data_IF_411508977293
#
_entry.id   IF_411508977293
#
_cell.length_a   1.000
_cell.length_b   1.000
_cell.length_c   1.000
_cell.angle_alpha   90.00
_cell.angle_beta   90.00
_cell.angle_gamma   90.00
#
_symmetry.space_group_name_H-M   'P 1'
#
loop_
_entity.id
_entity.type
_entity.pdbx_description
1 polymer ?
#
# COMPACT_ATOMS: atom_id res chain seq x y z
N UNK A 1 8.45 -15.55 11.19
CA UNK A 1 7.52 -14.69 10.24
C UNK A 1 6.56 -14.39 11.07
N UNK A 2 5.86 -13.07 11.49
CA UNK A 2 4.22 -12.99 12.20
C UNK A 2 3.64 -13.74 11.01
N UNK A 3 2.46 -14.50 11.67
CA UNK A 3 1.53 -14.72 10.20
C UNK A 3 1.02 -13.75 9.72
N UNK A 4 0.28 -13.50 8.70
CA UNK A 4 -0.09 -12.55 7.92
C UNK A 4 -1.61 -12.59 8.63
N UNK A 5 -2.17 -11.12 8.64
CA UNK A 5 -3.94 -10.83 9.63
C UNK A 5 -4.71 -11.28 8.48
N UNK A 6 -5.68 -11.82 9.12
CA UNK A 6 -6.73 -11.81 8.20
C UNK A 6 -7.32 -10.28 7.54
N UNK A 7 -7.91 -10.05 6.48
CA UNK A 7 -8.76 -9.40 5.99
C UNK A 7 -9.66 -8.49 6.53
N UNK A 8 -9.26 -6.86 6.58
CA UNK A 8 -10.55 -6.17 6.89
C UNK A 8 -11.45 -5.39 6.14
N UNK A 9 -12.49 -4.89 6.92
CA UNK A 9 -13.54 -4.04 5.93
C UNK A 9 -13.41 -2.93 5.89
N UNK A 10 -13.23 -2.02 4.95
CA UNK A 10 -12.80 -0.66 4.44
C UNK A 10 -13.97 -0.16 5.40
N UNK A 11 -13.55 0.20 6.53
CA UNK A 11 -14.33 1.39 7.40
C UNK A 11 -13.64 2.66 7.93
N UNK A 12 -14.19 3.91 7.25
CA UNK A 12 -13.55 5.22 8.25
C UNK A 12 -14.06 5.62 9.78
N UNK A 13 -13.09 4.89 10.86
CA UNK A 13 -13.18 4.97 11.89
C UNK A 13 -13.01 6.66 12.02
N UNK A 14 -13.92 7.20 13.24
CA UNK A 14 -13.59 8.51 13.86
C UNK A 14 -12.35 8.39 14.27
N UNK A 15 -12.20 9.87 13.92
CA UNK A 15 -10.63 10.58 14.13
C UNK A 15 -10.11 10.13 15.18
N UNK A 16 -10.50 10.68 16.35
CA UNK A 16 -10.33 10.33 17.94
C UNK A 16 -9.90 9.11 18.03
N UNK A 17 -10.84 8.35 17.55
CA UNK A 17 -10.59 6.52 17.68
C UNK A 17 -9.65 5.77 17.22
N UNK A 18 -9.02 6.37 15.76
CA UNK A 18 -7.85 6.32 15.37
C UNK A 18 -6.75 6.68 16.28
N UNK A 19 -6.91 7.91 16.67
CA UNK A 19 -5.76 8.74 17.47
C UNK A 19 -5.35 7.66 18.94
N UNK A 20 -6.22 7.08 19.18
CA UNK A 20 -5.98 6.90 20.74
C UNK A 20 -5.92 5.68 20.81
N UNK A 21 -5.71 5.03 19.41
CA UNK A 21 -5.26 3.54 19.12
C UNK A 21 -3.97 4.12 18.78
N UNK A 22 -3.07 4.63 17.82
CA UNK A 22 -2.31 4.97 17.47
C UNK A 22 -1.46 5.72 18.80
N UNK A 23 -1.90 6.33 19.68
CA UNK A 23 -1.20 7.16 21.24
C UNK A 23 -1.05 5.83 21.75
N UNK A 24 -1.42 4.79 21.59
CA UNK A 24 -1.49 3.36 22.40
C UNK A 24 -0.42 2.43 21.68
N UNK A 25 0.21 3.08 20.39
CA UNK A 25 1.10 1.81 19.75
C UNK A 25 0.24 1.16 19.18
N UNK A 26 -0.92 0.87 19.29
CA UNK A 26 -1.53 -0.01 18.45
C UNK A 26 -2.34 0.08 16.89
N UNK A 27 -1.07 0.09 16.22
CA UNK A 27 -1.54 -0.27 14.96
C UNK A 27 -2.39 -1.28 14.58
N UNK A 28 -2.64 -2.31 15.12
CA UNK A 28 -3.36 -3.31 14.85
C UNK A 28 -4.57 -3.56 15.47
N UNK A 29 -5.59 -2.90 15.71
CA UNK A 29 -6.60 -2.41 16.24
C UNK A 29 -7.17 -2.53 14.56
N UNK A 30 -8.79 -2.69 14.98
CA UNK A 30 -9.42 -2.47 13.54
C UNK A 30 -9.94 -1.40 13.28
N UNK A 31 -10.17 -0.17 14.22
CA UNK A 31 -10.00 0.98 14.41
C UNK A 31 -8.81 1.75 12.86
N UNK A 32 -7.69 0.81 13.13
CA UNK A 32 -6.07 1.53 12.49
C UNK A 32 -6.45 0.84 11.01
N UNK A 33 -6.63 -0.71 11.02
CA UNK A 33 -6.44 -1.21 9.91
C UNK A 33 -7.20 -1.21 8.75
N UNK A 34 -8.80 -1.13 9.65
CA UNK A 34 -10.28 -0.45 8.37
C UNK A 34 -10.20 0.68 8.05
N UNK A 35 -9.18 1.69 8.81
CA UNK A 35 -8.85 2.80 8.11
C UNK A 35 -8.40 3.10 7.20
N UNK A 36 -7.04 2.37 7.63
CA UNK A 36 -5.72 2.13 6.23
C UNK A 36 -6.86 1.92 4.87
N UNK A 37 -7.42 0.45 5.28
CA UNK A 37 -8.19 -0.07 3.92
C UNK A 37 -8.71 0.89 3.15
N UNK A 38 -9.75 1.88 4.26
CA UNK A 38 -10.75 2.76 3.33
C UNK A 38 -9.93 3.97 2.63
N UNK A 39 -9.29 4.41 3.55
CA UNK A 39 -8.60 5.56 3.02
C UNK A 39 -7.88 4.94 1.49
N UNK A 40 -7.16 3.67 1.00
CA UNK A 40 -6.42 3.23 0.17
C UNK A 40 -7.57 3.00 -0.82
N UNK A 41 -8.57 1.75 -0.69
CA UNK A 41 -10.19 1.81 -1.56
C UNK A 41 -10.56 3.14 -2.41
N UNK A 42 -10.50 4.14 -1.61
CA UNK A 42 -11.15 5.39 -1.68
C UNK A 42 -9.37 6.29 -2.44
N UNK A 43 -8.55 6.24 -2.65
CA UNK A 43 -7.38 6.84 -3.54
C UNK A 43 -6.81 7.70 -2.58
N UNK A 44 -7.04 8.24 -0.97
CA UNK A 44 -6.99 8.75 -0.37
C UNK A 44 -5.63 9.04 0.28
N UNK A 45 -4.62 8.87 -0.70
CA UNK A 45 -3.11 8.37 -0.04
C UNK A 45 -2.41 9.17 0.74
N UNK A 46 -2.54 10.41 0.16
CA UNK A 46 -2.17 11.61 1.55
C UNK A 46 -2.32 10.94 2.55
N UNK A 47 -3.38 10.89 3.14
CA UNK A 47 -3.64 10.69 4.24
C UNK A 47 -3.15 9.10 4.65
N UNK A 48 -3.67 8.25 4.14
CA UNK A 48 -2.70 6.71 4.28
C UNK A 48 -1.24 6.76 4.34
N UNK A 49 -0.64 7.86 3.86
CA UNK A 49 0.59 7.74 4.09
C UNK A 49 0.82 8.57 5.43
N UNK A 50 0.08 9.79 5.33
CA UNK A 50 0.20 10.79 6.93
C UNK A 50 0.16 9.76 8.21
N UNK A 51 -0.38 8.56 8.19
CA UNK A 51 -0.66 7.65 8.99
C UNK A 51 0.50 6.98 9.15
N UNK A 52 0.85 6.18 8.17
CA UNK A 52 2.50 5.45 8.14
C UNK A 52 3.58 6.91 8.97
N UNK A 53 3.87 7.81 8.22
CA UNK A 53 4.71 8.88 8.59
C UNK A 53 4.32 9.36 9.85
N UNK A 54 3.63 9.30 10.76
CA UNK A 54 3.28 10.05 12.10
C UNK A 54 3.62 8.24 12.72
N UNK A 55 3.44 7.35 13.02
CA UNK A 55 4.23 6.12 13.20
C UNK A 55 5.50 5.78 13.40
N UNK A 56 5.92 6.27 12.22
CA UNK A 56 6.82 5.83 11.51
C UNK A 56 7.61 4.75 11.00
N UNK A 57 6.28 3.89 10.58
CA UNK A 57 6.40 2.63 10.43
C UNK A 57 5.66 2.20 8.96
N UNK A 58 6.89 1.27 8.15
CA UNK A 58 6.13 0.82 6.94
C UNK A 58 4.84 0.16 7.19
N UNK A 59 3.93 0.71 6.13
CA UNK A 59 2.57 -0.03 5.89
C UNK A 59 2.22 -0.37 4.40
N UNK A 60 1.83 -1.74 4.75
CA UNK A 60 1.62 -2.42 3.50
C UNK A 60 -0.01 -2.72 3.31
N UNK A 61 -0.54 -2.24 1.75
CA UNK A 61 -2.10 -2.63 1.34
C UNK A 61 -1.82 -3.55 0.48
N UNK A 62 -2.52 -4.91 0.44
CA UNK A 62 -2.53 -5.77 -0.74
C UNK A 62 -4.36 -5.99 -0.53
N UNK A 63 -5.12 -5.57 -2.21
CA UNK A 63 -5.91 -6.07 -2.38
C UNK A 63 -6.18 -6.76 -3.42
N UNK A 64 -7.09 -8.19 -3.31
CA UNK A 64 -6.60 -9.02 -3.33
C UNK A 64 -8.13 -9.59 -5.22
N UNK A 65 -8.15 -10.52 -5.64
CA UNK A 65 -8.98 -10.49 -6.69
C UNK A 65 -10.16 -9.77 -6.26
N UNK A 66 -10.65 -10.89 -5.17
CA UNK A 66 -11.90 -10.41 -4.89
C UNK A 66 -12.59 -9.29 -3.78
N UNK A 67 -11.51 -8.28 -3.91
CA UNK A 67 -11.16 -7.12 -3.23
C UNK A 67 -11.07 -7.18 -1.81
N UNK A 68 -11.17 -8.19 -0.95
CA UNK A 68 -10.50 -7.92 0.06
C UNK A 68 -9.17 -7.52 0.33
N UNK A 69 -9.10 -6.60 1.57
CA UNK A 69 -8.39 -5.72 1.87
C UNK A 69 -7.48 -6.37 3.12
N UNK A 70 -6.40 -6.31 2.78
CA UNK A 70 -5.10 -7.06 3.76
C UNK A 70 -4.31 -5.49 4.14
N UNK A 71 -3.91 -5.11 5.51
CA UNK A 71 -2.96 -4.48 6.21
C UNK A 71 -2.29 -4.73 7.03
N UNK A 72 -1.10 -4.92 6.63
CA UNK A 72 0.07 -5.12 7.01
C UNK A 72 1.43 -4.26 7.88
N UNK A 73 2.01 -4.18 8.97
CA UNK A 73 2.91 -3.11 9.49
C UNK A 73 4.55 -3.87 9.54
N UNK A 74 5.43 -3.08 9.05
CA UNK A 74 6.77 -3.69 9.09
C UNK A 74 7.98 -2.71 9.80
N UNK A 75 8.68 -2.73 9.86
CA UNK A 75 9.77 -2.47 9.93
C UNK A 75 10.63 -1.32 8.37
N UNK A 76 11.19 -0.62 8.74
CA UNK A 76 12.03 0.05 7.06
C UNK A 76 12.57 -1.22 6.26
N UNK A 77 11.98 -1.53 4.72
CA UNK A 77 12.86 -2.16 4.04
C UNK A 77 12.51 -4.14 4.67
N UNK A 78 11.15 -4.17 5.13
CA UNK A 78 10.78 -5.96 5.58
C UNK A 78 8.85 -6.09 5.05
N UNK A 79 8.27 -4.75 4.88
CA UNK A 79 6.97 -4.98 4.32
C UNK A 79 7.31 -5.90 2.93
N UNK A 80 7.21 -7.15 3.23
CA UNK A 80 7.29 -7.74 1.67
C UNK A 80 5.33 -8.42 1.21
N UNK A 81 5.77 -8.57 0.03
CA UNK A 81 4.27 -9.20 -0.09
C UNK A 81 3.98 -10.50 0.53
N UNK A 82 3.25 -10.14 1.79
CA UNK A 82 2.88 -11.31 2.68
C UNK A 82 1.54 -12.09 2.37
N UNK A 83 1.29 -12.76 1.05
CA UNK A 83 -0.12 -13.34 0.95
C UNK A 83 -1.02 -13.92 2.02
N UNK A 84 -1.92 -13.04 2.66
CA UNK A 84 -2.37 -13.88 3.42
C UNK A 84 -3.15 -15.10 2.87
N UNK A 85 -3.27 -16.13 4.18
CA UNK A 85 -3.92 -17.49 3.85
C UNK A 85 -5.47 -17.03 3.16
N UNK A 86 -5.76 -18.15 2.22
CA UNK A 86 -7.04 -17.66 1.57
C UNK A 86 -7.19 -16.33 1.03
N UNK A 87 -6.65 -15.27 0.91
CA UNK A 87 -6.43 -14.71 -0.31
C UNK A 87 -6.44 -15.28 -1.86
N UNK A 88 -7.17 -14.11 -2.86
CA UNK A 88 -7.73 -14.60 -3.98
C UNK A 88 -6.41 -14.20 -5.10
N UNK A 89 -5.91 -14.76 -6.05
CA UNK A 89 -4.94 -14.35 -6.75
C UNK A 89 -5.24 -13.80 -8.18
N UNK A 90 -5.10 -12.94 -9.22
CA UNK A 90 -4.07 -12.09 -9.27
C UNK A 90 -4.77 -11.05 -8.21
N UNK A 91 -3.60 -10.43 -7.12
CA UNK A 91 -3.65 -9.01 -6.62
C UNK A 91 -4.06 -8.05 -7.33
N UNK A 92 -5.02 -7.27 -7.22
CA UNK A 92 -5.40 -5.94 -7.97
C UNK A 92 -4.19 -4.84 -7.77
N UNK A 93 -3.98 -4.90 -6.38
CA UNK A 93 -2.79 -3.62 -5.92
C UNK A 93 -1.77 -4.00 -5.06
N UNK A 94 -0.84 -4.01 -4.73
CA UNK A 94 0.05 -3.87 -3.69
C UNK A 94 0.65 -2.65 -3.55
N UNK A 95 -0.13 -1.87 -2.21
CA UNK A 95 0.85 -0.48 -1.65
C UNK A 95 1.39 -0.79 -0.51
N UNK A 96 2.52 0.21 -0.88
CA UNK A 96 3.31 0.11 0.19
C UNK A 96 3.93 1.65 0.60
N UNK A 97 4.61 1.75 2.06
CA UNK A 97 5.08 3.15 2.39
C UNK A 97 6.62 3.31 2.36
N UNK A 98 7.43 4.47 2.31
CA UNK A 98 8.50 4.70 2.87
C UNK A 98 8.16 5.63 3.59
N UNK A 99 8.03 5.40 5.19
CA UNK A 99 8.15 6.96 5.97
C UNK A 99 9.13 7.48 6.04
N UNK A 100 9.56 8.96 5.65
CA UNK A 100 10.31 9.60 5.86
C UNK A 100 11.09 9.79 4.86
N UNK A 101 10.65 9.32 3.79
CA UNK A 101 11.63 8.48 2.56
C UNK A 101 10.48 9.36 1.40
N UNK A 102 11.41 9.44 -0.14
CA UNK A 102 10.36 9.86 -0.91
C UNK A 102 9.97 8.26 -2.16
N UNK A 103 9.49 8.39 -2.57
CA UNK A 103 8.82 7.47 -3.20
C UNK A 103 9.69 7.07 -4.27
N UNK A 104 10.21 6.19 -4.41
CA UNK A 104 10.99 5.34 -5.25
C UNK A 104 10.95 3.86 -4.78
N UNK A 105 11.31 2.80 -6.74
CA UNK A 105 11.25 1.54 -5.91
C UNK A 105 12.92 0.96 -5.37
N UNK A 106 12.46 0.32 -4.01
CA UNK A 106 14.21 -0.05 -3.12
C UNK A 106 14.90 -0.96 -3.98
N UNK A 107 15.70 -1.67 -3.43
CA UNK A 107 16.17 -3.33 -4.12
C UNK A 107 14.86 -4.12 -3.87
N UNK A 108 14.85 -3.81 -2.34
CA UNK A 108 14.41 -4.90 -1.93
C UNK A 108 12.56 -5.12 -2.82
N UNK A 109 11.95 -3.97 -3.38
CA UNK A 109 10.72 -3.40 -3.33
C UNK A 109 11.22 -4.41 -5.17
N UNK A 110 12.02 -3.72 -5.76
CA UNK A 110 12.39 -4.51 -7.30
C UNK A 110 12.28 -6.12 -7.14
N UNK A 111 13.32 -6.74 -6.35
CA UNK A 111 12.75 -7.83 -5.59
C UNK A 111 11.70 -9.08 -5.49
N UNK A 112 10.65 -7.88 -4.81
CA UNK A 112 9.34 -8.34 -4.75
C UNK A 112 8.44 -8.47 -6.16
N UNK A 113 8.33 -7.27 -7.17
CA UNK A 113 8.22 -6.90 -7.79
C UNK A 113 8.78 -8.56 -9.08
N UNK A 114 9.98 -8.22 -9.22
CA UNK A 114 10.23 -9.56 -9.90
C UNK A 114 9.88 -11.16 -9.66
N UNK A 115 9.91 -11.38 -8.38
CA UNK A 115 9.20 -12.94 -7.65
C UNK A 115 7.81 -12.48 -8.47
N UNK A 116 6.51 -11.51 -7.72
CA UNK A 116 5.36 -11.50 -8.28
C UNK A 116 5.19 -11.33 -9.76
N UNK A 117 6.09 -11.02 -10.74
CA UNK A 117 5.98 -11.15 -11.99
C UNK A 117 6.36 -12.46 -12.70
N UNK A 118 6.99 -13.61 -12.50
CA UNK A 118 7.46 -14.87 -12.23
C UNK A 118 5.97 -15.25 -12.35
N UNK A 119 5.79 -15.31 -10.62
CA UNK A 119 4.45 -15.94 -10.64
C UNK A 119 2.90 -14.99 -11.10
N UNK A 120 3.36 -14.31 -11.53
CA UNK A 120 2.10 -13.49 -12.32
C UNK A 120 0.69 -13.38 -11.35
N UNK A 121 1.35 -12.64 -10.20
CA UNK A 121 0.32 -13.00 -8.94
C UNK A 121 0.14 -11.08 -8.45
N UNK A 122 0.58 -10.33 -9.09
CA UNK A 122 0.20 -8.77 -8.43
C UNK A 122 0.12 -7.94 -10.17
N UNK A 123 -1.11 -7.28 -10.25
CA UNK A 123 -1.26 -6.42 -11.20
C UNK A 123 -0.70 -4.85 -11.14
N UNK A 124 -0.61 -3.95 -10.15
CA UNK A 124 -0.49 -2.95 -10.01
C UNK A 124 0.44 -2.46 -8.62
N UNK A 125 1.64 -2.43 -8.56
CA UNK A 125 1.84 -1.70 -7.51
C UNK A 125 2.46 -0.16 -7.03
N UNK A 126 1.95 0.43 -5.93
CA UNK A 126 2.59 1.87 -5.35
C UNK A 126 3.01 1.82 -4.03
N UNK A 127 3.85 3.03 -4.58
CA UNK A 127 5.19 3.07 -3.47
C UNK A 127 4.43 4.45 -2.65
N UNK A 128 4.18 5.02 -1.87
CA UNK A 128 4.27 5.81 -0.89
C UNK A 128 5.16 6.50 -0.50
N UNK A 129 5.29 8.27 -0.08
CA UNK A 129 6.75 8.56 -0.38
C UNK A 129 5.97 10.06 0.71
N UNK A 130 6.83 11.44 1.60
CA UNK A 130 6.53 12.61 1.41
C UNK A 130 5.99 13.43 -0.03
N UNK A 131 4.69 13.21 -0.15
CA UNK A 131 3.86 13.75 -0.61
C UNK A 131 3.89 13.13 -2.27
N UNK A 132 4.63 12.08 -2.24
CA UNK A 132 4.72 11.32 -3.75
C UNK A 132 3.99 10.05 -3.66
N UNK A 133 3.89 9.69 -4.75
CA UNK A 133 3.39 8.51 -5.56
C UNK A 133 4.07 7.97 -6.13
N UNK A 134 4.71 6.90 -6.36
CA UNK A 134 4.95 6.34 -7.72
C UNK A 134 4.27 4.76 -7.94
N UNK A 135 3.97 4.52 -8.91
CA UNK A 135 3.40 3.57 -9.41
C UNK A 135 3.92 2.64 -10.66
N UNK A 136 3.87 1.77 -10.40
CA UNK A 136 4.15 0.48 -11.89
C UNK A 136 2.79 -0.55 -11.74
N UNK A 137 2.53 -0.68 -13.37
CA UNK A 137 1.26 -1.85 -13.60
C UNK A 137 2.81 -2.78 -14.36
N UNK A 138 2.18 -3.98 -13.79
CA UNK A 138 2.00 -5.46 -14.86
C UNK A 138 1.35 -5.49 -16.00
N UNK A 139 2.24 -6.35 -17.17
CA UNK A 139 1.76 -6.63 -18.14
C UNK A 139 2.62 -7.99 -18.83
N UNK A 140 1.81 -8.72 -19.69
CA UNK A 140 2.03 -9.85 -19.86
C UNK A 140 3.30 -9.50 -20.85
N UNK A 141 3.34 -8.57 -21.69
CA UNK A 141 4.34 -7.96 -22.51
C UNK A 141 5.37 -7.14 -21.59
N UNK A 142 6.33 -6.69 -22.45
CA UNK A 142 7.41 -5.99 -21.96
C UNK A 142 6.75 -4.61 -22.03
N UNK A 143 7.02 -3.65 -21.05
CA UNK A 143 6.40 -2.73 -20.94
C UNK A 143 7.76 -1.79 -21.85
N UNK A 144 7.07 0.01 -22.60
CA UNK A 144 7.25 0.55 -22.88
C UNK A 144 8.83 1.30 -22.40
N UNK A 145 8.40 1.85 -21.73
CA UNK A 145 9.43 1.94 -20.42
C UNK A 145 9.33 0.94 -18.66
N UNK A 146 10.06 -0.02 -19.24
CA UNK A 146 10.12 -1.04 -17.92
C UNK A 146 11.58 -0.73 -16.46
N UNK A 147 10.79 -0.88 -15.89
CA UNK A 147 11.33 -0.83 -14.52
C UNK A 147 12.98 -1.67 -14.59
N UNK A 148 13.46 -2.55 -15.71
CA UNK A 148 14.66 -3.11 -15.66
C UNK A 148 14.68 -3.64 -17.52
N UNK A 149 15.55 -3.45 -18.35
CA UNK A 149 15.59 -3.32 -19.68
C UNK A 149 15.07 -4.82 -20.02
N UNK A 150 15.12 -5.84 -19.06
CA UNK A 150 14.99 -7.44 -19.40
C UNK A 150 14.88 -8.26 -18.20
N UNK A 151 14.52 -8.95 -18.21
CA UNK A 151 14.21 -9.84 -17.02
C UNK A 151 12.41 -9.89 -16.52
N UNK A 152 12.81 -10.18 -15.40
CA UNK A 152 10.80 -10.37 -14.81
C UNK A 152 10.18 -8.98 -14.47
N UNK A 153 11.18 -8.13 -14.62
CA UNK A 153 11.64 -6.24 -14.28
C UNK A 153 10.94 -5.62 -15.89
N UNK A 154 11.15 -6.50 -16.79
CA UNK A 154 10.72 -5.80 -17.99
C UNK A 154 9.18 -5.47 -18.15
N UNK A 155 8.61 -6.14 -17.57
CA UNK A 155 7.12 -6.66 -17.65
C UNK A 155 6.26 -5.55 -16.62
N UNK A 156 7.12 -4.87 -15.96
CA UNK A 156 6.41 -3.53 -15.32
C UNK A 156 7.24 -2.26 -15.56
N UNK A 157 6.24 -1.27 -15.55
CA UNK A 157 6.31 0.29 -15.90
C UNK A 157 6.87 1.05 -14.61
N UNK A 158 8.16 2.12 -15.56
CA UNK A 158 8.48 2.79 -14.46
C UNK A 158 7.91 4.35 -14.16
N UNK A 159 6.75 4.43 -13.94
CA UNK A 159 5.87 5.47 -14.13
C UNK A 159 6.97 6.80 -13.71
N UNK A 160 6.72 8.06 -13.87
CA UNK A 160 7.06 8.96 -13.49
C UNK A 160 6.80 9.05 -11.76
N UNK A 161 7.51 10.13 -11.30
CA UNK A 161 7.03 10.50 -9.63
C UNK A 161 5.98 11.54 -9.56
N UNK A 162 5.07 11.00 -9.01
CA UNK A 162 3.28 12.44 -8.90
C UNK A 162 3.52 12.56 -7.53
N UNK A 163 3.64 14.14 -7.73
CA UNK A 163 3.29 15.02 -6.12
C UNK A 163 1.48 14.92 -6.01
N UNK A 164 1.26 14.58 -4.32
CA UNK A 164 0.10 14.07 -4.41
C UNK A 164 -0.15 15.20 -3.02
N UNK A 165 -1.57 16.03 -3.05
CA UNK A 165 -1.58 16.70 -2.42
C UNK A 165 -2.59 15.98 -1.19
N UNK A 166 -2.68 17.15 0.39
CA UNK A 166 -3.61 16.18 1.12
C UNK A 166 -5.18 16.53 0.95
N UNK A 167 -5.77 17.27 0.43
CA UNK A 167 -6.79 17.31 -0.40
C UNK A 167 -7.48 17.95 0.45
N UNK A 168 -8.95 17.36 0.96
CA UNK A 168 -9.82 17.64 2.13
C UNK A 168 -9.80 16.18 3.12
N UNK A 169 -9.58 16.94 3.85
CA UNK A 169 -9.63 15.87 4.94
C UNK A 169 -11.23 14.67 4.70
N UNK A 170 -10.65 13.40 4.64
CA UNK A 170 -11.86 12.48 4.70
C UNK A 170 -12.96 12.75 6.14
N UNK A 171 -12.31 12.51 7.28
CA UNK A 171 -12.80 12.93 8.73
C UNK A 171 -13.98 14.25 8.98
N UNK A 172 -13.70 15.21 6.97
CA UNK A 172 -14.32 16.35 7.34
C UNK A 172 -15.78 16.33 6.48
N UNK A 173 -15.62 15.46 5.14
CA UNK A 173 -16.28 14.87 4.28
C UNK A 173 -18.03 14.74 5.09
N UNK A 174 -18.28 14.30 6.35
CA UNK A 174 -19.11 13.33 6.94
C UNK A 174 -19.96 14.51 7.83
N UNK A 175 -19.56 15.41 7.93
CA UNK A 175 -20.24 16.57 8.47
C UNK A 175 -21.51 17.60 7.18
N UNK A 176 -21.25 17.02 6.20
CA UNK A 176 -22.43 17.39 5.08
C UNK A 176 -23.49 16.27 4.54
N UNK A 177 -24.00 15.52 5.08
CA UNK A 177 -24.91 14.94 4.69
C UNK A 177 -26.00 14.85 5.44
#
# INVERSE_FOLDING_TARGET
>A
MSEAKPPVTPVLHSLDAVEAALEQGDVWSDEVRETMAYLGVNNHWPWFYSISETVGMEVSMLVDAEGLCFIDWGTISRVGLNPPKGATIPFQIWTHTHPRGNSYWSFTDRQTLAVASVAKIIRKAIVLGRAQMKESVWSEQPAAEPLAESGPLSHWSDELVQYVEMGVSPWRAEVEA
#
